data_IF_149069482048
#
_entry.id   IF_149069482048
#
_cell.length_a   1.000
_cell.length_b   1.000
_cell.length_c   1.000
_cell.angle_alpha   90.00
_cell.angle_beta   90.00
_cell.angle_gamma   90.00
#
_symmetry.space_group_name_H-M   'P 1'
#
loop_
_entity.id
_entity.type
_entity.pdbx_description
1 polymer ?
#
# COMPACT_ATOMS: atom_id res chain seq x y z
N UNK A 1 -26.36 27.03 52.24
CA UNK A 1 -26.00 26.14 52.46
C UNK A 1 -25.93 25.18 50.70
N UNK A 2 -24.22 24.46 50.83
CA UNK A 2 -24.76 24.03 49.48
C UNK A 2 -25.02 22.58 50.11
N UNK A 3 -26.06 22.38 48.92
CA UNK A 3 -26.99 20.87 48.75
C UNK A 3 -25.58 19.92 47.35
N UNK A 4 -25.20 18.88 48.28
CA UNK A 4 -24.14 18.27 47.04
C UNK A 4 -25.51 17.16 46.83
N UNK A 5 -25.56 16.54 45.55
CA UNK A 5 -26.33 15.60 44.72
C UNK A 5 -25.39 14.69 44.35
N UNK A 6 -25.31 13.18 44.85
CA UNK A 6 -24.65 12.21 44.46
C UNK A 6 -25.87 11.52 43.20
N UNK A 7 -25.23 11.24 41.71
CA UNK A 7 -26.05 10.60 41.33
C UNK A 7 -25.05 9.19 40.78
N UNK A 8 -25.95 7.96 40.52
CA UNK A 8 -24.86 6.50 40.60
C UNK A 8 -25.24 6.40 39.23
N UNK A 9 -24.30 6.25 38.38
CA UNK A 9 -24.42 5.91 37.15
C UNK A 9 -23.74 4.08 36.83
N UNK A 10 -24.84 2.96 36.11
CA UNK A 10 -24.05 1.78 35.68
C UNK A 10 -23.45 2.22 34.26
N UNK A 11 -22.15 1.94 34.94
CA UNK A 11 -20.92 1.63 33.32
C UNK A 11 -20.77 0.67 33.24
N UNK A 12 -20.03 -0.11 31.91
CA UNK A 12 -20.15 -1.30 31.34
C UNK A 12 -18.33 -1.54 30.13
N UNK A 13 -17.78 -2.08 30.59
CA UNK A 13 -16.45 -2.77 29.90
C UNK A 13 -17.22 -3.07 28.53
N UNK A 14 -16.16 -3.04 27.76
CA UNK A 14 -16.62 -3.53 26.12
C UNK A 14 -16.99 -4.83 26.38
N UNK A 15 -16.26 -5.68 26.88
CA UNK A 15 -17.08 -7.14 26.71
C UNK A 15 -18.59 -7.22 27.11
N UNK A 16 -19.03 -6.43 27.89
CA UNK A 16 -20.52 -6.58 29.02
C UNK A 16 -21.32 -6.17 28.03
N UNK A 17 -21.01 -4.68 27.16
CA UNK A 17 -21.87 -4.98 25.96
C UNK A 17 -23.02 -5.46 25.28
N UNK A 18 -23.70 -5.11 24.95
CA UNK A 18 -24.46 -5.78 23.69
C UNK A 18 -23.79 -5.18 22.25
N UNK A 19 -24.32 -5.99 21.65
CA UNK A 19 -23.94 -6.59 19.93
C UNK A 19 -23.96 -5.25 19.50
N UNK A 20 -25.01 -4.58 19.52
CA UNK A 20 -25.53 -3.21 18.61
C UNK A 20 -24.56 -2.12 19.63
N UNK A 21 -24.27 -2.61 21.01
CA UNK A 21 -23.26 -1.14 21.71
C UNK A 21 -21.98 -1.10 20.75
N UNK A 22 -21.44 -2.74 21.21
CA UNK A 22 -20.31 -2.86 20.29
C UNK A 22 -19.77 -2.93 18.98
N UNK A 23 -21.27 -2.64 18.29
CA UNK A 23 -20.63 -2.45 16.96
C UNK A 23 -20.73 -1.01 17.01
N UNK A 24 -21.07 0.29 17.73
CA UNK A 24 -20.87 1.34 17.51
C UNK A 24 -19.42 1.91 18.29
N UNK A 25 -19.32 1.30 19.19
CA UNK A 25 -17.96 1.41 20.05
C UNK A 25 -16.67 0.81 19.05
N UNK A 26 -16.62 -0.55 18.48
CA UNK A 26 -15.84 -0.42 17.21
C UNK A 26 -15.98 0.92 15.92
N UNK A 27 -17.19 1.27 15.48
CA UNK A 27 -17.25 1.90 14.99
C UNK A 27 -16.28 3.31 15.22
N UNK A 28 -16.25 3.62 16.57
CA UNK A 28 -15.85 5.08 17.04
C UNK A 28 -14.58 4.65 17.39
N UNK A 29 -13.56 3.28 17.37
CA UNK A 29 -12.00 3.33 17.70
C UNK A 29 -11.88 3.43 16.23
N UNK A 30 -12.49 2.66 15.49
CA UNK A 30 -11.89 2.98 13.68
C UNK A 30 -11.60 4.22 13.34
N UNK A 31 -12.62 5.45 14.03
CA UNK A 31 -12.35 6.79 12.99
C UNK A 31 -11.82 6.96 13.75
N UNK A 32 -11.15 7.15 15.09
CA UNK A 32 -10.05 7.61 16.11
C UNK A 32 -9.05 7.20 16.05
N UNK A 33 -8.92 5.78 15.75
CA UNK A 33 -7.59 5.35 15.58
C UNK A 33 -6.83 4.76 14.44
N UNK A 34 -7.57 5.30 13.55
CA UNK A 34 -7.10 4.53 11.84
C UNK A 34 -7.15 6.03 11.06
N UNK A 35 -5.64 6.52 10.98
CA UNK A 35 -5.75 7.48 10.04
C UNK A 35 -5.20 7.14 8.63
N UNK A 36 -5.40 7.84 7.38
CA UNK A 36 -4.62 7.52 6.24
C UNK A 36 -3.11 8.02 6.19
N UNK A 37 -2.94 8.70 7.44
CA UNK A 37 -0.75 9.23 7.39
C UNK A 37 -0.78 8.22 7.62
N UNK A 38 -0.91 7.06 8.69
CA UNK A 38 -0.12 5.77 9.21
C UNK A 38 -0.40 4.73 8.37
N UNK A 39 -1.41 4.62 7.59
CA UNK A 39 -1.04 3.23 6.73
C UNK A 39 -0.27 3.80 5.52
N UNK A 40 0.08 5.20 4.93
CA UNK A 40 0.33 5.47 4.13
C UNK A 40 2.26 5.32 4.26
N UNK A 41 2.07 5.72 5.46
CA UNK A 41 3.55 5.34 6.39
C UNK A 41 4.02 3.92 6.15
N UNK A 42 3.53 3.01 6.86
CA UNK A 42 3.44 1.69 6.57
C UNK A 42 3.84 0.84 5.50
N UNK A 43 2.80 1.42 4.56
CA UNK A 43 3.29 1.05 3.21
C UNK A 43 4.11 1.53 2.32
N UNK A 44 4.51 2.83 2.45
CA UNK A 44 5.52 3.25 2.21
C UNK A 44 7.07 3.04 2.64
N UNK A 45 6.90 2.63 4.15
CA UNK A 45 7.91 1.53 4.62
C UNK A 45 8.36 0.27 3.62
N UNK A 46 7.21 -0.01 3.67
CA UNK A 46 6.84 -1.54 3.00
C UNK A 46 7.64 -1.46 1.39
N UNK A 47 7.22 -0.42 0.69
CA UNK A 47 7.70 0.06 -0.75
C UNK A 47 9.68 0.07 -0.53
N UNK A 48 9.98 0.86 0.65
CA UNK A 48 11.75 0.85 0.46
C UNK A 48 11.91 -0.11 0.92
N UNK A 49 11.11 -1.07 1.86
CA UNK A 49 12.21 -2.91 1.87
C UNK A 49 12.49 -3.37 0.26
N UNK A 50 11.02 -3.07 -0.47
CA UNK A 50 10.82 -4.16 -1.42
C UNK A 50 11.49 -3.12 -2.85
N UNK A 51 11.67 -1.94 -2.58
CA UNK A 51 12.36 -1.00 -3.53
C UNK A 51 13.71 -0.30 -3.30
N UNK A 52 14.80 -1.11 -2.59
CA UNK A 52 15.88 0.07 -1.50
C UNK A 52 16.56 1.00 -1.91
N UNK A 53 16.64 1.12 -3.38
CA UNK A 53 17.49 1.81 -4.58
C UNK A 53 16.35 3.28 -5.13
N UNK A 54 15.06 2.86 -5.07
CA UNK A 54 13.89 4.40 -5.52
C UNK A 54 13.78 4.55 -4.75
N UNK A 55 12.52 5.76 -5.09
CA UNK A 55 12.03 6.65 -3.89
C UNK A 55 10.38 6.50 -4.79
N UNK A 56 9.80 5.37 -4.19
CA UNK A 56 8.35 4.82 -4.64
C UNK A 56 7.19 5.33 -2.90
N UNK A 57 6.68 6.12 -3.34
CA UNK A 57 4.94 6.18 -2.47
C UNK A 57 3.94 5.71 -3.04
N UNK A 58 2.90 5.43 -1.84
CA UNK A 58 1.71 5.07 -2.20
C UNK A 58 0.54 6.53 -2.63
N UNK A 59 -0.05 6.06 -3.26
CA UNK A 59 -1.41 6.98 -3.40
C UNK A 59 -2.60 6.17 -3.11
N UNK A 60 -3.76 6.52 -2.44
CA UNK A 60 -4.90 6.13 -2.56
C UNK A 60 -5.86 6.34 -1.91
N UNK A 61 -7.13 6.01 -2.54
CA UNK A 61 -8.60 6.73 -1.89
C UNK A 61 -9.27 5.25 -1.81
N UNK A 62 -10.05 5.27 -0.68
CA UNK A 62 -10.49 3.89 -0.12
C UNK A 62 -11.68 4.80 0.78
N UNK A 63 -12.91 4.86 0.19
CA UNK A 63 -14.22 5.10 0.62
C UNK A 63 -15.14 4.25 0.43
N UNK A 64 -15.42 2.97 -0.04
CA UNK A 64 -16.28 1.74 -0.67
C UNK A 64 -17.12 2.80 -1.66
N UNK A 65 -16.41 3.53 -2.66
CA UNK A 65 -16.76 4.66 -3.58
C UNK A 65 -16.43 4.08 -4.75
N UNK A 66 -17.18 4.86 -6.03
CA UNK A 66 -16.77 4.18 -7.32
C UNK A 66 -15.24 5.48 -7.61
N UNK A 67 -14.74 5.97 -6.82
CA UNK A 67 -13.24 6.67 -6.82
C UNK A 67 -12.68 5.41 -6.42
N UNK A 68 -12.40 5.11 -5.96
CA UNK A 68 -11.60 4.17 -4.80
C UNK A 68 -10.56 3.47 -5.88
N UNK A 69 -9.22 4.22 -5.15
CA UNK A 69 -7.90 3.61 -5.83
C UNK A 69 -6.71 3.20 -5.02
N UNK A 70 -5.92 2.39 -5.81
CA UNK A 70 -4.44 2.26 -4.89
C UNK A 70 -3.58 2.22 -6.43
N UNK A 71 -2.19 3.62 -5.87
CA UNK A 71 -1.18 3.58 -7.13
C UNK A 71 -0.04 3.68 -6.43
N UNK A 72 0.67 3.29 -7.44
CA UNK A 72 1.84 3.80 -6.74
C UNK A 72 3.13 4.51 -7.87
N UNK A 73 3.49 5.67 -7.38
CA UNK A 73 4.18 6.45 -7.85
C UNK A 73 5.62 6.98 -7.23
N UNK A 74 6.45 8.24 -8.51
CA UNK A 74 7.86 8.27 -7.74
C UNK A 74 8.52 7.69 -9.00
N UNK A 75 9.99 7.70 -8.52
CA UNK A 75 10.94 6.92 -9.09
C UNK A 75 11.62 5.91 -8.99
N UNK A 76 11.36 4.88 -9.99
CA UNK A 76 11.74 3.30 -9.89
C UNK A 76 13.51 3.66 -10.11
N UNK A 77 14.00 2.96 -9.33
CA UNK A 77 15.23 2.12 -9.70
C UNK A 77 15.26 0.71 -11.02
N UNK A 78 15.62 1.41 -11.90
CA UNK A 78 15.87 -0.04 -12.61
C UNK A 78 16.57 -1.09 -12.05
N UNK A 79 17.57 -1.08 -11.40
CA UNK A 79 18.42 -2.19 -10.63
C UNK A 79 17.30 -2.59 -9.65
N UNK A 80 16.75 -2.24 -8.86
CA UNK A 80 15.36 -2.92 -7.86
C UNK A 80 14.56 -3.55 -9.01
N UNK A 81 13.98 -2.75 -9.89
CA UNK A 81 13.25 -3.36 -10.89
C UNK A 81 13.57 -5.27 -11.53
N UNK A 82 15.07 -4.82 -11.71
CA UNK A 82 15.51 -6.16 -12.28
C UNK A 82 15.85 -7.33 -11.29
N UNK A 83 16.37 -7.11 -10.17
CA UNK A 83 16.18 -7.33 -8.72
C UNK A 83 14.76 -8.45 -8.56
N UNK A 84 13.84 -7.66 -8.33
CA UNK A 84 12.12 -8.02 -8.06
C UNK A 84 12.28 -9.07 -9.32
N UNK A 85 11.92 -8.31 -10.97
CA UNK A 85 11.63 -10.26 -11.85
C UNK A 85 13.03 -10.88 -11.43
N UNK A 86 13.89 -10.73 -11.43
CA UNK A 86 15.22 -12.55 -10.98
C UNK A 86 14.66 -12.79 -10.18
N UNK A 87 13.87 -12.40 -8.75
CA UNK A 87 13.13 -13.68 -8.14
C UNK A 87 12.18 -13.85 -8.46
N UNK A 88 11.16 -12.62 -8.43
CA UNK A 88 9.70 -13.68 -8.31
C UNK A 88 9.12 -14.11 -10.29
N UNK A 89 9.89 -13.98 -11.16
CA UNK A 89 10.05 -14.67 -12.26
C UNK A 89 10.98 -14.99 -12.81
N UNK A 90 11.92 -15.84 -11.80
CA UNK A 90 12.68 -16.69 -12.17
C UNK A 90 12.40 -17.78 -13.07
N UNK A 91 11.34 -18.18 -12.89
CA UNK A 91 11.12 -19.20 -14.06
C UNK A 91 10.45 -18.76 -15.14
N UNK A 92 10.59 -17.84 -15.77
CA UNK A 92 10.25 -17.09 -17.02
C UNK A 92 11.13 -16.77 -17.29
N UNK A 93 12.10 -16.22 -16.68
CA UNK A 93 13.28 -15.85 -17.72
C UNK A 93 14.52 -16.88 -17.59
N UNK A 94 15.44 -16.94 -19.01
CA UNK A 94 16.23 -17.55 -19.00
C UNK A 94 17.81 -17.63 -17.89
N UNK A 95 18.67 -17.64 -17.46
CA UNK A 95 20.05 -17.27 -16.98
C UNK A 95 20.55 -16.38 -18.27
N UNK A 96 20.55 -16.14 -19.30
CA UNK A 96 20.69 -15.61 -20.15
C UNK A 96 20.03 -14.71 -20.95
N UNK A 97 18.83 -14.24 -19.96
CA UNK A 97 17.80 -13.27 -20.50
C UNK A 97 17.91 -12.28 -19.12
N UNK A 98 18.40 -12.63 -17.96
CA UNK A 98 18.30 -12.11 -16.63
C UNK A 98 20.05 -11.39 -16.52
N UNK A 99 20.95 -12.21 -16.82
CA UNK A 99 22.71 -11.37 -17.58
C UNK A 99 22.67 -10.58 -18.09
N UNK A 100 21.43 -10.59 -19.42
CA UNK A 100 21.52 -9.09 -20.56
C UNK A 100 20.51 -8.32 -19.19
N UNK A 101 19.92 -8.35 -18.82
CA UNK A 101 19.11 -7.20 -17.91
C UNK A 101 19.52 -6.95 -17.23
N UNK A 102 20.50 -7.30 -16.18
CA UNK A 102 21.56 -7.14 -15.26
C UNK A 102 22.92 -5.74 -15.70
N UNK A 103 23.32 -6.97 -17.17
CA UNK A 103 23.63 -5.75 -17.92
C UNK A 103 23.52 -4.50 -18.30
N UNK A 104 22.49 -4.68 -19.04
CA UNK A 104 21.20 -3.59 -19.52
C UNK A 104 21.21 -2.23 -18.53
N UNK A 105 20.98 -2.90 -17.54
CA UNK A 105 20.58 -1.57 -16.51
C UNK A 105 22.20 -0.82 -15.86
N UNK A 106 23.34 -1.75 -15.50
CA UNK A 106 24.48 -1.64 -15.38
C UNK A 106 25.39 -0.44 -16.12
N UNK A 107 25.10 -0.61 -17.50
CA UNK A 107 25.64 0.22 -18.39
C UNK A 107 24.91 1.21 -18.46
N UNK A 108 23.08 1.48 -18.07
CA UNK A 108 22.24 2.86 -18.17
C UNK A 108 21.56 2.61 -16.94
N UNK A 109 22.48 3.18 -16.34
CA UNK A 109 21.57 2.82 -14.80
C UNK A 109 20.58 4.37 -14.79
N UNK A 110 19.31 4.40 -14.62
CA UNK A 110 18.08 4.72 -14.62
C UNK A 110 17.12 4.87 -13.55
N UNK A 111 16.29 5.56 -13.37
CA UNK A 111 15.38 5.66 -12.81
C UNK A 111 14.16 6.01 -13.49
N UNK A 112 12.91 5.12 -13.68
CA UNK A 112 11.62 5.68 -14.57
C UNK A 112 10.95 5.90 -13.36
N UNK A 113 9.90 7.14 -14.14
CA UNK A 113 9.30 7.88 -13.41
C UNK A 113 7.87 7.10 -13.40
N UNK A 114 6.93 6.89 -12.05
CA UNK A 114 5.75 6.23 -12.17
C UNK A 114 5.05 7.52 -12.04
N UNK A 115 3.48 7.88 -12.33
CA UNK A 115 2.95 8.95 -11.90
C UNK A 115 1.66 8.19 -11.32
N UNK A 116 1.77 7.49 -10.75
CA UNK A 116 0.71 7.04 -10.23
C UNK A 116 -0.55 6.60 -11.40
N UNK A 117 -1.90 6.09 -10.77
CA UNK A 117 -2.96 5.54 -11.48
C UNK A 117 -3.84 7.28 -10.55
N UNK A 118 -3.90 8.10 -11.30
CA UNK A 118 -4.59 9.63 -11.02
C UNK A 118 -5.97 9.54 -12.19
N UNK A 119 -6.06 8.67 -13.11
CA UNK A 119 -6.78 8.59 -13.86
C UNK A 119 -8.47 7.87 -13.76
N UNK A 120 -9.47 8.16 -12.96
CA UNK A 120 -10.48 7.52 -13.11
C UNK A 120 -10.93 5.98 -12.97
N UNK A 121 -10.10 5.38 -13.74
CA UNK A 121 -10.83 4.20 -14.92
C UNK A 121 -9.97 2.99 -14.25
N UNK A 122 -9.00 3.20 -13.45
CA UNK A 122 -8.29 1.55 -13.15
C UNK A 122 -8.26 1.91 -11.33
N UNK A 123 -9.09 1.06 -10.69
CA UNK A 123 -8.90 0.76 -8.88
C UNK A 123 -7.48 0.26 -8.53
N UNK A 124 -6.68 -0.09 -9.74
CA UNK A 124 -5.40 -0.53 -9.43
C UNK A 124 -4.39 -0.11 -10.43
N UNK A 125 -3.72 0.17 -10.12
CA UNK A 125 -2.37 0.43 -10.99
C UNK A 125 -1.47 1.63 -11.05
N UNK A 126 -0.15 1.28 -11.85
CA UNK A 126 0.68 2.42 -12.21
C UNK A 126 0.28 3.12 -13.27
N UNK A 127 0.74 4.05 -13.73
CA UNK A 127 1.25 4.72 -15.10
C UNK A 127 2.45 5.02 -15.23
N UNK A 128 2.93 4.45 -16.20
CA UNK A 128 4.20 4.82 -16.77
C UNK A 128 4.63 6.30 -16.91
N UNK A 129 5.56 7.27 -17.02
CA UNK A 129 5.70 8.57 -17.58
C UNK A 129 6.20 8.54 -18.87
N UNK A 130 7.08 7.30 -19.43
CA UNK A 130 7.42 7.27 -21.05
C UNK A 130 7.10 5.45 -21.06
N UNK A 131 7.23 5.31 -22.30
CA UNK A 131 7.82 3.89 -22.55
C UNK A 131 8.95 3.22 -22.19
N UNK A 132 8.96 2.88 -21.31
CA UNK A 132 9.94 1.42 -20.31
C UNK A 132 10.99 0.96 -21.42
N UNK A 133 10.58 0.16 -22.13
CA UNK A 133 10.99 -0.49 -22.99
C UNK A 133 11.80 0.44 -24.41
N UNK A 134 11.20 1.49 -25.02
CA UNK A 134 11.75 2.24 -26.06
C UNK A 134 12.80 3.00 -25.07
N UNK A 135 13.16 3.64 -23.75
CA UNK A 135 13.81 4.16 -23.73
C UNK A 135 14.97 3.36 -23.32
N UNK A 136 14.86 2.16 -22.68
CA UNK A 136 16.09 1.33 -22.33
C UNK A 136 16.20 0.95 -24.05
N UNK A 137 15.83 0.89 -25.34
CA UNK A 137 16.37 0.14 -26.44
C UNK A 137 16.51 1.59 -27.15
N UNK A 138 16.22 2.40 -27.02
CA UNK A 138 17.01 3.80 -27.65
C UNK A 138 18.12 4.72 -26.90
N UNK A 139 18.48 3.94 -25.61
CA UNK A 139 19.85 4.30 -25.12
C UNK A 139 20.97 3.28 -25.71
N UNK A 140 20.81 2.08 -24.85
CA UNK A 140 21.28 0.86 -25.98
C UNK A 140 21.70 1.22 -27.16
N UNK A 141 21.03 1.78 -28.30
CA UNK A 141 20.85 1.80 -29.63
C UNK A 141 22.14 2.99 -29.41
N UNK A 142 21.92 4.44 -29.09
CA UNK A 142 22.25 5.82 -29.25
C UNK A 142 23.97 5.06 -28.39
N UNK A 143 24.61 4.23 -27.46
CA UNK A 143 25.87 3.26 -27.16
C UNK A 143 26.68 2.72 -27.93
N UNK A 144 25.77 2.20 -29.29
CA UNK A 144 25.93 1.75 -30.80
C UNK A 144 26.22 -0.09 -29.78
N UNK A 145 25.41 -0.56 -28.90
CA UNK A 145 25.50 -1.54 -28.45
C UNK A 145 24.74 -2.88 -28.92
N UNK A 146 25.78 -3.63 -29.10
CA UNK A 146 25.29 -4.79 -30.40
C UNK A 146 24.62 -6.36 -29.21
N UNK A 147 23.37 -6.69 -30.14
CA UNK A 147 22.91 -7.73 -29.72
C UNK A 147 21.81 -7.81 -28.31
N UNK A 148 21.21 -6.11 -28.12
CA UNK A 148 19.96 -5.79 -27.91
C UNK A 148 18.80 -6.96 -28.21
N UNK A 149 18.43 -7.09 -26.52
CA UNK A 149 17.03 -8.47 -26.85
C UNK A 149 15.57 -7.68 -26.48
N UNK A 150 15.22 -7.02 -27.92
CA UNK A 150 13.83 -6.44 -27.59
C UNK A 150 12.94 -6.91 -26.75
N UNK A 151 12.61 -8.38 -27.28
CA UNK A 151 11.49 -9.70 -26.70
C UNK A 151 11.92 -9.85 -25.47
N UNK A 152 12.99 -9.28 -24.63
CA UNK A 152 13.55 -9.35 -22.90
C UNK A 152 12.95 -8.19 -22.25
N UNK A 153 13.30 -7.20 -23.18
CA UNK A 153 13.08 -5.80 -22.62
C UNK A 153 11.45 -6.38 -22.34
N UNK A 154 10.39 -5.98 -23.74
CA UNK A 154 9.69 -5.97 -23.28
C UNK A 154 8.48 -7.06 -22.94
N UNK A 155 9.21 -8.28 -22.27
CA UNK A 155 8.77 -8.97 -21.60
C UNK A 155 9.07 -8.72 -19.98
N UNK A 156 10.17 -8.25 -19.91
CA UNK A 156 10.42 -7.44 -18.54
C UNK A 156 10.02 -6.37 -18.07
N UNK A 157 9.45 -5.20 -19.02
CA UNK A 157 8.35 -4.50 -18.92
C UNK A 157 6.82 -4.87 -18.36
N UNK A 158 6.27 -5.96 -19.29
CA UNK A 158 5.11 -6.91 -19.03
C UNK A 158 5.28 -7.23 -17.75
N UNK A 159 5.99 -8.21 -17.22
CA UNK A 159 6.38 -9.17 -15.81
C UNK A 159 6.24 -7.80 -14.58
N UNK A 160 7.02 -6.51 -15.06
CA UNK A 160 7.07 -5.36 -13.87
C UNK A 160 5.98 -4.32 -14.20
N UNK A 161 5.19 -4.75 -14.95
CA UNK A 161 4.12 -3.52 -14.76
C UNK A 161 2.52 -4.67 -14.16
N UNK A 162 2.76 -5.82 -14.67
CA UNK A 162 2.13 -6.85 -13.72
C UNK A 162 2.51 -7.13 -12.03
N UNK A 163 3.57 -7.62 -11.97
CA UNK A 163 4.26 -7.31 -10.78
C UNK A 163 3.63 -5.98 -9.50
N UNK A 164 3.76 -4.84 -10.36
CA UNK A 164 3.39 -3.65 -9.57
C UNK A 164 1.61 -3.48 -9.03
N UNK A 165 1.27 -3.41 -10.45
CA UNK A 165 0.24 -3.85 -10.65
C UNK A 165 -0.90 -4.98 -9.31
N UNK A 166 -0.38 -5.82 -9.19
CA UNK A 166 -0.71 -6.77 -7.69
C UNK A 166 -0.60 -6.38 -6.75
N UNK A 167 0.95 -5.95 -6.52
CA UNK A 167 1.48 -4.74 -5.44
C UNK A 167 -0.08 -3.93 -4.99
N UNK A 168 -0.21 -3.19 -5.87
CA UNK A 168 -1.35 -1.66 -5.61
C UNK A 168 -2.85 -2.70 -5.10
N UNK A 169 -3.34 -4.05 -5.75
CA UNK A 169 -4.28 -5.15 -5.67
C UNK A 169 -4.31 -5.64 -3.67
N UNK A 170 -3.07 -5.98 -3.56
CA UNK A 170 -2.80 -6.48 -2.19
C UNK A 170 -2.64 -5.28 -1.01
N UNK A 171 -2.01 -3.78 -1.45
CA UNK A 171 -1.91 -2.68 -0.46
C UNK A 171 -3.32 -2.39 -0.59
N UNK A 172 -4.67 -2.54 -1.85
CA UNK A 172 -5.59 -1.76 -1.43
C UNK A 172 -6.64 -2.76 -0.21
N UNK A 173 -6.56 -4.68 -0.78
CA UNK A 173 -7.07 -5.20 0.50
C UNK A 173 -6.72 -5.17 2.06
N UNK A 174 -5.08 -4.41 2.22
CA UNK A 174 -4.76 -4.14 3.71
C UNK A 174 -5.51 -3.14 3.83
N UNK A 175 -5.57 -1.99 2.63
CA UNK A 175 -6.58 -0.46 3.59
C UNK A 175 -7.56 -1.14 3.89
N UNK A 176 -8.32 -1.99 2.81
CA UNK A 176 -9.53 -2.03 3.26
C UNK A 176 -9.87 -2.89 4.73
N UNK A 177 -9.20 -3.68 5.31
CA UNK A 177 -8.72 -4.29 6.42
C UNK A 177 -8.62 -3.59 7.66
N UNK A 178 -7.47 -2.40 7.43
CA UNK A 178 -6.84 -1.50 7.88
C UNK A 178 -8.09 -0.12 8.62
N UNK A 179 -9.11 -0.14 7.28
CA UNK A 179 -9.69 1.17 7.34
C UNK A 179 -11.60 0.65 7.80
N UNK A 180 -11.77 -0.40 7.88
CA UNK A 180 -13.36 -0.95 7.99
C UNK A 180 -13.14 -2.39 9.17
N UNK A 181 -11.45 -3.18 8.96
CA UNK A 181 -11.79 -3.97 9.94
C UNK A 181 -11.02 -3.84 11.47
N UNK A 182 -11.95 -4.17 12.36
CA UNK A 182 -11.29 -4.28 14.04
C UNK A 182 -11.63 -5.33 14.34
N UNK A 183 -10.63 -6.11 15.45
CA UNK A 183 -10.68 -7.01 16.44
C UNK A 183 -11.80 -6.90 17.86
N UNK A 184 -11.88 -7.41 18.37
CA UNK A 184 -13.13 -6.97 19.69
C UNK A 184 -11.83 -7.10 20.54
N UNK A 185 -10.83 -7.45 20.70
CA UNK A 185 -9.65 -8.01 21.56
C UNK A 185 -8.58 -6.33 21.42
N UNK A 186 -8.88 -5.72 19.88
CA UNK A 186 -7.89 -4.74 19.94
C UNK A 186 -8.92 -3.37 20.25
N UNK A 187 -10.38 -3.55 20.29
CA UNK A 187 -10.86 -2.30 21.29
C UNK A 187 -11.04 -2.29 22.61
N UNK A 188 -11.06 -3.79 23.16
CA UNK A 188 -10.90 -4.18 24.71
C UNK A 188 -9.29 -3.34 25.50
N UNK A 189 -8.30 -3.70 24.35
CA UNK A 189 -7.12 -2.80 25.15
C UNK A 189 -7.42 -1.73 24.92
N UNK A 190 -7.64 -1.42 23.89
CA UNK A 190 -7.59 0.43 23.75
C UNK A 190 -8.71 0.48 25.36
N UNK A 191 -9.63 0.38 25.50
CA UNK A 191 -10.52 0.73 26.33
C UNK A 191 -10.13 0.30 27.75
N UNK A 192 -9.50 -0.73 27.75
CA UNK A 192 -8.58 -0.64 29.20
C UNK A 192 -7.50 0.10 29.00
N UNK A 193 -6.51 0.62 28.15
CA UNK A 193 -5.60 1.12 28.23
C UNK A 193 -5.68 2.21 28.48
N UNK A 194 -6.78 3.10 28.11
CA UNK A 194 -7.38 4.61 28.26
C UNK A 194 -8.14 4.41 29.68
N UNK A 195 -9.02 3.79 30.36
CA UNK A 195 -9.46 3.65 31.46
C UNK A 195 -10.96 3.79 30.40
N UNK A 196 -11.63 3.60 29.45
CA UNK A 196 -12.67 3.66 28.84
C UNK A 196 -13.82 2.96 30.14
N UNK A 197 -14.75 3.23 30.14
CA UNK A 197 -15.82 2.76 30.76
C UNK A 197 -17.16 3.27 29.78
N UNK A 198 -18.38 2.57 29.29
CA UNK A 198 -19.09 2.68 28.32
C UNK A 198 -20.73 2.84 29.05
N UNK A 199 -21.70 4.05 28.32
CA UNK A 199 -22.89 3.52 28.99
C UNK A 199 -23.70 2.45 28.30
N UNK A 200 -25.15 1.82 28.18
CA UNK A 200 -25.65 0.60 28.03
C UNK A 200 -25.77 1.11 26.31
N UNK A 201 -25.64 1.97 25.97
CA UNK A 201 -25.50 2.35 24.50
C UNK A 201 -23.98 2.23 23.37
N UNK A 202 -23.06 2.35 24.22
CA UNK A 202 -21.66 2.00 23.44
C UNK A 202 -21.30 3.33 23.37
N UNK A 203 -21.32 4.44 24.31
CA UNK A 203 -20.80 5.79 24.26
C UNK A 203 -20.14 6.12 25.85
N UNK A 204 -18.90 6.30 25.18
CA UNK A 204 -17.67 6.60 26.28
C UNK A 204 -17.95 7.56 28.14
N UNK A 205 -18.30 6.98 28.77
CA UNK A 205 -18.46 7.64 29.68
C UNK A 205 -17.39 8.45 30.57
N UNK A 206 -18.05 9.83 30.58
CA UNK A 206 -16.92 10.54 31.19
C UNK A 206 -17.23 11.11 32.81
#
# INVERSE_FOLDING_TARGET
MNKTITREFTVYSFSELSEDAKEKVRANYLEWNRCPEDFQDIMNYDLTELFPASDLKLAFEVSFSQSDFMGIYGNLSLIDAVNIVSIEFKNDFTEKEIRFLKWAVSEYPQNVELTGNSNYFRKYGIAWNSDLTYNLIYNLECGNIRGIRYKTLEKFETKLTGFLEELCKVYFTEAEKYFYEVDDAEVEEWAEDNDYYFTENGEIFD
#
